data_IF_131146738079
#
_entry.id   IF_131146738079
#
_cell.length_a   1.000
_cell.length_b   1.000
_cell.length_c   1.000
_cell.angle_alpha   90.00
_cell.angle_beta   90.00
_cell.angle_gamma   90.00
#
_symmetry.space_group_name_H-M   'P 1'
#
loop_
_entity.id
_entity.type
_entity.pdbx_description
1 polymer ?
#
# COMPACT_ATOMS: atom_id res chain seq x y z
N UNK A 1 -22.91 -0.72 -37.45
CA UNK A 1 -23.24 -0.07 -35.89
C UNK A 1 -23.41 -0.63 -34.71
N UNK A 2 -22.73 -0.91 -33.98
CA UNK A 2 -23.22 -2.53 -32.80
C UNK A 2 -24.15 -1.65 -32.03
N UNK A 3 -25.82 -1.71 -32.03
CA UNK A 3 -26.55 -1.12 -31.17
C UNK A 3 -26.82 -1.32 -30.09
N UNK A 4 -27.12 -0.23 -28.88
CA UNK A 4 -26.82 -0.10 -27.64
C UNK A 4 -27.12 -1.25 -26.39
N UNK A 5 -27.90 -2.10 -26.76
CA UNK A 5 -27.51 -3.58 -26.59
C UNK A 5 -26.50 -4.47 -26.68
N UNK A 6 -25.38 -4.20 -27.52
CA UNK A 6 -24.44 -4.91 -28.23
C UNK A 6 -23.52 -4.37 -27.21
N UNK A 7 -23.61 -3.13 -26.70
CA UNK A 7 -21.92 -2.53 -25.55
C UNK A 7 -22.66 -2.65 -24.58
N UNK A 8 -23.92 -2.96 -23.98
CA UNK A 8 -24.54 -3.57 -22.58
C UNK A 8 -24.00 -4.56 -22.51
N UNK A 9 -24.39 -5.88 -23.09
CA UNK A 9 -23.72 -7.42 -23.34
C UNK A 9 -22.13 -7.36 -23.49
N UNK A 10 -21.10 -6.05 -24.10
CA UNK A 10 -19.82 -6.38 -23.59
C UNK A 10 -19.52 -6.12 -22.47
N UNK A 11 -20.34 -5.16 -21.74
CA UNK A 11 -19.64 -4.75 -20.22
C UNK A 11 -19.55 -5.47 -19.22
N UNK A 12 -20.19 -7.10 -19.38
CA UNK A 12 -20.06 -8.04 -18.43
C UNK A 12 -18.24 -8.67 -18.16
N UNK A 13 -17.68 -8.69 -17.42
CA UNK A 13 -16.41 -9.30 -17.41
C UNK A 13 -16.77 -10.89 -17.82
N UNK A 14 -15.65 -11.20 -17.84
CA UNK A 14 -15.31 -12.89 -18.38
C UNK A 14 -15.67 -13.55 -16.99
N UNK A 15 -15.79 -12.97 -16.31
CA UNK A 15 -15.23 -13.75 -14.38
C UNK A 15 -17.01 -13.71 -14.55
N UNK A 16 -17.34 -12.19 -14.58
CA UNK A 16 -19.04 -12.61 -14.13
C UNK A 16 -20.11 -13.05 -15.33
N UNK A 17 -19.92 -13.47 -16.63
CA UNK A 17 -20.38 -14.24 -17.69
C UNK A 17 -19.72 -15.42 -17.04
N UNK A 18 -18.62 -16.02 -16.33
CA UNK A 18 -19.04 -17.23 -15.80
C UNK A 18 -19.39 -17.75 -14.75
N UNK A 19 -19.75 -16.51 -13.89
CA UNK A 19 -20.67 -16.81 -12.21
C UNK A 19 -21.85 -17.08 -12.84
N UNK A 20 -22.34 -16.01 -13.91
CA UNK A 20 -23.80 -16.58 -14.67
C UNK A 20 -23.76 -17.69 -14.89
N UNK A 21 -22.99 -18.62 -15.63
CA UNK A 21 -23.18 -19.44 -15.95
C UNK A 21 -23.15 -20.63 -15.44
N UNK A 22 -22.67 -20.57 -14.03
CA UNK A 22 -22.46 -21.43 -13.14
C UNK A 22 -23.74 -21.37 -12.57
N UNK A 23 -24.55 -20.45 -12.20
CA UNK A 23 -25.72 -20.09 -11.56
C UNK A 23 -26.97 -21.03 -12.24
N UNK A 24 -26.71 -20.23 -14.16
CA UNK A 24 -27.48 -21.16 -14.78
C UNK A 24 -27.64 -22.43 -14.90
N UNK A 25 -26.19 -23.05 -14.58
CA UNK A 25 -26.35 -24.62 -14.58
C UNK A 25 -26.87 -25.75 -12.96
N UNK A 26 -26.57 -24.25 -12.26
CA UNK A 26 -27.22 -25.05 -10.82
C UNK A 26 -28.67 -24.80 -10.75
N UNK A 27 -29.10 -23.98 -11.55
CA UNK A 27 -30.96 -23.65 -11.21
C UNK A 27 -31.24 -24.74 -11.87
N UNK A 28 -30.61 -25.02 -13.54
CA UNK A 28 -31.59 -26.29 -14.09
C UNK A 28 -30.73 -27.73 -13.75
N UNK A 29 -30.09 -27.67 -12.70
CA UNK A 29 -29.79 -29.05 -11.92
C UNK A 29 -30.91 -29.32 -11.10
N UNK A 30 -31.20 -28.04 -10.42
CA UNK A 30 -32.37 -28.38 -9.05
C UNK A 30 -33.48 -28.16 -9.86
N UNK A 31 -34.38 -28.16 -11.50
CA UNK A 31 -35.61 -27.88 -12.27
C UNK A 31 -35.77 -26.81 -11.52
N UNK A 32 -35.51 -25.37 -11.40
CA UNK A 32 -36.24 -24.00 -10.99
C UNK A 32 -36.23 -23.20 -12.19
N UNK A 33 -37.26 -22.99 -11.78
CA UNK A 33 -37.81 -21.58 -12.74
C UNK A 33 -37.61 -20.27 -12.42
N UNK A 34 -37.01 -19.22 -13.36
CA UNK A 34 -37.21 -18.12 -12.85
C UNK A 34 -36.09 -17.92 -11.97
N UNK A 35 -35.94 -15.93 -11.80
CA UNK A 35 -34.89 -15.87 -10.70
C UNK A 35 -35.57 -15.37 -9.62
N UNK A 36 -35.88 -15.97 -8.75
CA UNK A 36 -36.64 -15.03 -7.18
C UNK A 36 -35.63 -14.73 -6.37
N UNK A 37 -35.93 -14.50 -5.25
CA UNK A 37 -34.88 -14.21 -4.19
C UNK A 37 -34.37 -15.03 -3.42
N UNK A 38 -35.64 -16.01 -3.34
CA UNK A 38 -35.53 -17.30 -2.46
C UNK A 38 -34.53 -18.42 -3.39
N UNK A 39 -34.57 -18.56 -4.74
CA UNK A 39 -33.64 -18.65 -5.43
C UNK A 39 -32.33 -18.77 -5.54
N UNK A 40 -32.38 -17.40 -5.50
CA UNK A 40 -30.48 -16.84 -5.36
C UNK A 40 -30.28 -17.10 -3.81
N UNK A 41 -31.47 -16.89 -2.92
CA UNK A 41 -30.55 -17.28 -2.00
C UNK A 41 -30.16 -18.36 -1.36
N UNK A 42 -30.92 -19.25 -1.81
CA UNK A 42 -30.31 -21.11 -2.08
C UNK A 42 -29.24 -20.87 -2.57
N UNK A 43 -29.23 -20.70 -4.00
CA UNK A 43 -27.60 -20.52 -4.23
C UNK A 43 -26.41 -20.21 -3.43
N UNK A 44 -26.64 -18.82 -2.67
CA UNK A 44 -25.86 -18.34 -2.08
C UNK A 44 -25.61 -19.04 -1.11
N UNK A 45 -26.31 -19.32 -0.08
CA UNK A 45 -25.92 -20.73 0.84
C UNK A 45 -24.91 -21.63 0.36
N UNK A 46 -25.62 -22.57 -0.65
CA UNK A 46 -24.65 -23.36 -0.59
C UNK A 46 -23.11 -22.89 -1.12
N UNK A 47 -23.34 -22.03 -1.71
CA UNK A 47 -22.32 -20.85 -2.02
C UNK A 47 -21.22 -21.26 -0.85
N UNK A 48 -21.66 -20.64 0.33
CA UNK A 48 -21.34 -20.09 1.23
C UNK A 48 -20.96 -21.75 2.15
N UNK A 49 -20.97 -22.63 2.04
CA UNK A 49 -20.23 -23.82 2.16
C UNK A 49 -18.89 -23.74 1.82
N UNK A 50 -18.30 -23.25 0.69
CA UNK A 50 -17.48 -23.51 -0.27
C UNK A 50 -16.67 -21.92 -0.22
N UNK A 51 -17.08 -20.66 0.09
CA UNK A 51 -16.30 -19.83 -0.57
C UNK A 51 -15.96 -18.85 0.88
N UNK A 52 -15.30 -18.24 1.24
CA UNK A 52 -15.10 -17.16 2.09
C UNK A 52 -15.88 -15.81 2.28
N UNK A 53 -16.44 -15.19 3.45
CA UNK A 53 -17.55 -14.28 3.58
C UNK A 53 -17.34 -13.54 1.96
N UNK A 54 -15.96 -12.92 1.73
CA UNK A 54 -15.44 -12.09 1.09
C UNK A 54 -15.91 -13.07 -0.95
N UNK A 55 -15.31 -13.76 -0.48
CA UNK A 55 -15.07 -14.45 -1.95
C UNK A 55 -16.49 -14.51 -2.51
N UNK A 56 -17.53 -14.96 -1.26
CA UNK A 56 -18.83 -15.30 -1.08
C UNK A 56 -20.21 -13.57 -1.84
N UNK A 57 -19.41 -12.44 -1.27
CA UNK A 57 -20.04 -11.40 -1.96
C UNK A 57 -19.02 -10.94 -3.17
N UNK A 58 -17.78 -11.03 -3.49
CA UNK A 58 -17.82 -11.39 -4.79
C UNK A 58 -18.58 -12.53 -5.97
N UNK A 59 -18.78 -13.14 -5.83
CA UNK A 59 -19.69 -14.33 -6.54
C UNK A 59 -20.91 -13.61 -6.52
N UNK A 60 -21.62 -13.40 -5.63
CA UNK A 60 -22.64 -12.37 -5.48
C UNK A 60 -22.71 -11.02 -6.50
N UNK A 61 -21.73 -10.32 -5.98
CA UNK A 61 -21.73 -8.91 -6.89
C UNK A 61 -21.77 -8.96 -8.37
N UNK A 62 -20.48 -10.45 -8.97
CA UNK A 62 -20.91 -10.82 -10.31
C UNK A 62 -21.89 -11.22 -10.62
N UNK A 63 -22.13 -12.39 -10.18
CA UNK A 63 -24.10 -12.91 -10.67
C UNK A 63 -24.23 -11.95 -11.00
N UNK A 64 -25.00 -10.48 -9.83
CA UNK A 64 -25.65 -9.81 -9.56
C UNK A 64 -25.47 -8.61 -10.81
N UNK A 65 -24.49 -8.60 -11.11
CA UNK A 65 -24.55 -7.66 -12.71
C UNK A 65 -24.25 -8.14 -13.72
N UNK A 66 -24.45 -9.70 -13.85
CA UNK A 66 -25.02 -10.36 -15.00
C UNK A 66 -26.76 -10.28 -15.26
N UNK A 67 -27.45 -10.72 -14.15
CA UNK A 67 -28.52 -10.65 -13.98
C UNK A 67 -29.25 -9.73 -14.28
N UNK A 68 -28.85 -8.13 -13.86
CA UNK A 68 -29.31 -6.60 -14.21
C UNK A 68 -28.95 -5.91 -15.41
N UNK A 69 -27.99 -6.86 -16.29
CA UNK A 69 -27.77 -6.54 -17.78
C UNK A 69 -28.78 -7.44 -18.56
N UNK A 70 -28.47 -9.25 -18.55
CA UNK A 70 -29.29 -10.00 -19.29
C UNK A 70 -30.34 -10.30 -19.22
N UNK A 71 -31.03 -10.02 -17.77
CA UNK A 71 -32.03 -10.62 -17.62
C UNK A 71 -33.18 -9.09 -16.74
N UNK A 72 -32.95 -8.10 -16.57
CA UNK A 72 -33.15 -6.78 -16.50
C UNK A 72 -33.61 -6.75 -14.92
N UNK A 73 -33.28 -7.54 -13.97
CA UNK A 73 -33.70 -8.03 -12.68
C UNK A 73 -33.50 -6.83 -12.01
N UNK A 74 -34.18 -6.51 -11.51
CA UNK A 74 -34.26 -5.09 -10.71
C UNK A 74 -33.66 -5.66 -8.92
N UNK A 75 -32.56 -4.98 -8.66
CA UNK A 75 -32.20 -5.65 -7.13
C UNK A 75 -32.42 -4.82 -6.46
N UNK A 76 -33.16 -3.56 -6.50
CA UNK A 76 -33.48 -3.53 -4.76
C UNK A 76 -34.00 -4.42 -4.00
N UNK A 77 -34.82 -5.46 -4.63
CA UNK A 77 -35.59 -6.47 -4.34
C UNK A 77 -34.73 -7.60 -3.30
N UNK A 78 -33.38 -7.60 -3.88
CA UNK A 78 -32.99 -8.59 -2.56
C UNK A 78 -32.20 -9.06 -1.85
N UNK A 79 -33.17 -7.79 -0.67
CA UNK A 79 -33.04 -7.42 0.73
C UNK A 79 -32.26 -8.99 1.94
N UNK A 80 -33.24 -9.93 1.45
CA UNK A 80 -32.86 -10.98 2.54
C UNK A 80 -31.22 -11.69 2.21
N UNK A 81 -31.16 -11.63 0.32
CA UNK A 81 -29.79 -11.94 0.16
C UNK A 81 -28.28 -11.14 1.03
N UNK A 82 -28.90 -9.44 0.52
CA UNK A 82 -28.13 -8.91 1.07
C UNK A 82 -27.52 -9.17 2.84
N UNK A 83 -28.90 -9.06 3.59
CA UNK A 83 -29.15 -9.29 5.00
C UNK A 83 -27.89 -10.95 5.00
N UNK A 84 -28.26 -11.92 4.47
CA UNK A 84 -27.84 -12.82 4.81
C UNK A 84 -26.06 -13.04 4.90
N UNK A 85 -25.70 -12.44 3.27
CA UNK A 85 -24.32 -12.15 3.07
C UNK A 85 -23.64 -10.91 4.11
N UNK A 86 -24.36 -9.95 4.85
CA UNK A 86 -23.82 -9.21 5.59
C UNK A 86 -23.64 -10.49 6.97
N UNK A 87 -24.49 -10.89 7.41
CA UNK A 87 -24.90 -12.36 8.63
C UNK A 87 -23.16 -12.76 8.34
N UNK A 88 -23.15 -13.56 7.46
CA UNK A 88 -22.20 -14.38 7.23
C UNK A 88 -20.55 -13.61 7.54
N UNK A 89 -20.48 -12.23 7.08
CA UNK A 89 -19.54 -11.72 7.55
C UNK A 89 -19.02 -11.07 8.92
N UNK A 90 -20.09 -10.82 9.96
CA UNK A 90 -20.19 -10.12 11.09
C UNK A 90 -18.98 -10.70 11.84
N UNK A 91 -18.51 -12.32 11.98
CA UNK A 91 -17.42 -12.45 12.51
C UNK A 91 -16.29 -12.85 11.63
N UNK A 92 -16.08 -12.56 10.45
CA UNK A 92 -15.13 -12.78 9.31
C UNK A 92 -13.94 -11.97 9.14
N UNK A 93 -12.94 -12.28 9.94
CA UNK A 93 -11.69 -11.36 9.82
C UNK A 93 -10.80 -12.26 8.37
N UNK A 94 -10.31 -11.29 7.13
CA UNK A 94 -9.61 -11.52 6.41
C UNK A 94 -8.17 -12.04 7.09
N UNK A 95 -7.46 -13.24 6.01
CA UNK A 95 -6.35 -13.20 6.63
C UNK A 95 -5.13 -12.37 5.60
N UNK A 96 -4.74 -11.76 6.68
CA UNK A 96 -3.28 -10.58 6.06
C UNK A 96 -2.00 -11.66 6.17
N UNK A 97 -1.43 -10.99 4.65
CA UNK A 97 -0.02 -11.84 4.74
C UNK A 97 0.95 -10.86 5.39
N UNK A 98 1.76 -11.53 6.34
CA UNK A 98 3.10 -11.31 7.24
C UNK A 98 3.51 -10.10 6.25
N UNK A 99 4.38 -9.26 7.09
CA UNK A 99 5.17 -8.66 6.79
C UNK A 99 6.39 -8.37 6.92
N UNK A 100 7.47 -7.97 6.16
CA UNK A 100 9.09 -8.22 6.50
C UNK A 100 9.37 -6.60 7.42
N UNK A 101 10.15 -7.14 8.32
CA UNK A 101 10.87 -5.92 9.02
C UNK A 101 11.65 -5.59 8.09
N UNK A 102 12.25 -3.91 8.74
CA UNK A 102 13.24 -3.00 8.17
C UNK A 102 14.83 -3.96 8.35
N UNK A 103 15.01 -4.58 9.55
CA UNK A 103 16.28 -5.09 9.17
C UNK A 103 16.52 -6.59 8.15
N UNK A 104 15.00 -6.99 8.24
CA UNK A 104 14.47 -8.42 6.74
C UNK A 104 15.27 -8.15 5.86
N UNK A 105 14.41 -6.54 5.59
CA UNK A 105 14.74 -5.84 3.96
C UNK A 105 16.11 -5.60 3.81
N UNK A 106 16.51 -4.61 4.64
CA UNK A 106 18.03 -4.62 4.73
C UNK A 106 18.93 -5.11 4.62
N UNK A 107 18.87 -6.73 5.67
CA UNK A 107 19.21 -7.50 5.43
C UNK A 107 19.47 -7.97 3.71
N UNK A 108 18.29 -8.85 3.17
CA UNK A 108 18.33 -8.89 1.71
C UNK A 108 19.10 -7.84 0.63
N UNK A 109 18.97 -6.96 1.37
CA UNK A 109 19.46 -5.81 -0.14
C UNK A 109 20.71 -6.15 0.02
N UNK A 110 21.64 -6.43 0.96
CA UNK A 110 22.86 -6.21 1.48
C UNK A 110 23.74 -7.46 1.28
N UNK A 111 22.94 -8.54 1.53
CA UNK A 111 23.36 -10.14 1.51
C UNK A 111 23.21 -10.94 0.32
N UNK A 112 22.12 -10.65 -0.10
CA UNK A 112 21.70 -11.34 -1.72
C UNK A 112 22.96 -11.08 -2.67
N UNK A 113 23.22 -12.20 -3.32
CA UNK A 113 24.44 -11.62 -4.37
C UNK A 113 23.92 -11.16 -5.71
N UNK A 114 23.66 -9.92 -6.83
CA UNK A 114 23.15 -9.10 -7.45
C UNK A 114 22.85 -10.22 -8.39
N UNK A 115 23.84 -11.25 -8.96
CA UNK A 115 23.86 -11.65 -10.40
C UNK A 115 22.74 -12.80 -10.23
N UNK A 116 22.20 -12.94 -9.20
CA UNK A 116 21.29 -13.75 -8.93
C UNK A 116 20.08 -13.03 -8.61
N UNK A 117 19.92 -12.14 -7.92
CA UNK A 117 18.38 -11.64 -6.91
C UNK A 117 18.27 -9.98 -7.23
N UNK A 118 18.99 -9.22 -8.56
CA UNK A 118 19.15 -7.94 -8.96
C UNK A 118 17.39 -7.61 -9.20
N UNK A 119 16.62 -8.56 -9.94
CA UNK A 119 15.59 -8.33 -10.04
C UNK A 119 14.29 -8.52 -8.88
N UNK A 120 14.52 -9.22 -7.96
CA UNK A 120 13.84 -9.02 -6.56
C UNK A 120 14.08 -7.67 -6.20
N UNK A 121 15.63 -7.36 -5.98
CA UNK A 121 16.29 -6.29 -5.30
C UNK A 121 15.27 -4.88 -5.79
N UNK A 122 15.47 -4.52 -7.37
CA UNK A 122 14.73 -3.70 -8.06
C UNK A 122 13.60 -3.26 -7.25
N UNK A 123 12.29 -4.81 -7.43
CA UNK A 123 10.98 -5.15 -7.26
C UNK A 123 11.07 -4.85 -6.00
N UNK A 124 11.67 -4.98 -5.14
CA UNK A 124 11.86 -4.69 -3.46
C UNK A 124 11.99 -3.27 -3.19
N UNK A 125 12.64 -2.69 -3.98
CA UNK A 125 12.97 -1.36 -3.25
C UNK A 125 11.57 -0.30 -4.12
N UNK A 126 11.29 -0.77 -5.49
CA UNK A 126 10.34 -0.13 -5.92
C UNK A 126 8.86 -0.41 -4.90
N UNK A 127 8.53 -1.86 -4.70
CA UNK A 127 7.41 -2.13 -4.17
C UNK A 127 7.96 -1.17 -2.49
N UNK A 128 8.21 -1.35 -1.78
CA UNK A 128 8.58 -0.85 -0.32
C UNK A 128 8.65 0.72 -0.30
N UNK A 129 9.15 1.51 -1.26
CA UNK A 129 9.36 2.69 -0.91
C UNK A 129 8.14 3.39 -1.87
N UNK A 130 7.43 2.59 -2.70
CA UNK A 130 5.86 3.61 -3.48
C UNK A 130 5.40 2.37 -3.08
N UNK A 131 4.98 1.97 -1.63
CA UNK A 131 4.22 1.16 -1.03
C UNK A 131 3.02 0.43 -2.37
N UNK A 132 3.71 -0.14 -3.69
CA UNK A 132 3.37 -0.56 -4.85
C UNK A 132 2.32 -1.90 -4.65
N UNK A 133 1.48 -1.86 -5.30
CA UNK A 133 0.22 -2.68 -5.59
C UNK A 133 1.30 -4.01 -6.58
N UNK A 134 1.02 -5.07 -6.49
CA UNK A 134 1.86 -6.11 -7.86
C UNK A 134 1.50 -5.51 -9.31
N UNK A 135 -0.03 -5.34 -9.82
CA UNK A 135 -0.79 -4.86 -10.20
C UNK A 135 0.08 -3.32 -10.83
N UNK A 136 0.43 -2.82 -10.15
CA UNK A 136 1.18 -1.33 -10.83
C UNK A 136 2.65 -1.44 -10.45
N UNK A 137 3.68 -2.58 -10.12
CA UNK A 137 5.04 -2.64 -10.33
C UNK A 137 4.86 -3.56 -11.68
N UNK A 138 3.90 -4.05 -12.11
CA UNK A 138 3.77 -5.19 -13.34
C UNK A 138 3.29 -4.08 -14.70
N UNK A 139 2.67 -2.87 -14.62
CA UNK A 139 2.59 -2.19 -15.22
C UNK A 139 3.28 -0.88 -15.88
N UNK A 140 4.30 -0.47 -15.31
CA UNK A 140 5.53 0.26 -15.08
C UNK A 140 6.23 -0.02 -16.43
N UNK A 141 6.49 1.52 -17.05
CA UNK A 141 7.62 1.09 -18.34
C UNK A 141 8.25 2.11 -17.75
N UNK A 142 9.46 2.10 -18.91
CA UNK A 142 11.16 3.10 -18.65
C UNK A 142 10.69 4.42 -18.63
N UNK A 143 9.26 5.05 -19.04
CA UNK A 143 9.09 6.59 -19.42
C UNK A 143 8.37 6.61 -17.99
N UNK A 144 8.11 5.75 -17.12
CA UNK A 144 7.81 6.33 -15.66
C UNK A 144 8.88 6.44 -14.67
N UNK A 145 9.74 6.11 -15.31
CA UNK A 145 11.07 6.14 -14.13
C UNK A 145 12.11 7.50 -14.26
N UNK A 146 12.52 8.14 -13.79
CA UNK A 146 13.34 9.33 -14.42
C UNK A 146 14.63 9.27 -13.07
N UNK A 147 15.81 9.13 -13.84
CA UNK A 147 16.95 9.23 -12.49
C UNK A 147 17.69 11.30 -12.54
N UNK A 148 17.46 11.70 -11.30
CA UNK A 148 18.01 13.02 -10.90
C UNK A 148 19.29 12.82 -10.12
N UNK A 149 19.59 11.77 -10.59
CA UNK A 149 21.45 11.82 -9.84
C UNK A 149 21.40 11.93 -8.31
N UNK A 150 20.62 12.43 -7.75
CA UNK A 150 20.61 12.16 -6.38
C UNK A 150 19.36 11.11 -5.42
N UNK A 151 18.17 10.97 -6.70
CA UNK A 151 16.84 10.25 -6.33
C UNK A 151 16.37 9.94 -7.09
N UNK A 152 15.58 8.73 -7.55
CA UNK A 152 14.83 8.48 -8.66
C UNK A 152 13.55 8.84 -8.28
N UNK A 153 12.48 9.18 -9.50
CA UNK A 153 11.32 9.63 -9.15
C UNK A 153 10.48 8.45 -9.73
N UNK A 154 9.45 7.37 -9.62
CA UNK A 154 8.82 6.97 -10.35
C UNK A 154 7.36 7.09 -9.80
N UNK A 155 6.89 7.45 -10.96
CA UNK A 155 5.79 7.43 -11.27
C UNK A 155 4.23 6.40 -11.76
N UNK A 156 3.67 6.09 -11.46
CA UNK A 156 2.67 5.43 -11.52
C UNK A 156 1.13 5.90 -11.70
N UNK A 157 1.15 5.58 -13.17
CA UNK A 157 -0.22 6.03 -13.89
C UNK A 157 -1.05 5.07 -13.96
N UNK A 158 -2.21 5.54 -14.35
CA UNK A 158 -3.70 4.59 -13.94
C UNK A 158 -3.58 3.57 -12.80
N UNK A 159 -3.30 3.91 -12.00
CA UNK A 159 -3.61 3.10 -10.49
C UNK A 159 -4.95 2.69 -10.73
N UNK A 160 -5.16 1.46 -9.71
CA UNK A 160 -7.06 1.06 -9.61
C UNK A 160 -7.89 2.18 -9.46
N UNK A 161 -7.39 3.40 -8.68
CA UNK A 161 -8.35 4.19 -8.85
C UNK A 161 -8.60 5.47 -9.78
N UNK A 162 -7.93 4.99 -10.94
CA UNK A 162 -7.22 6.05 -11.91
C UNK A 162 -6.69 6.87 -11.81
N UNK A 163 -6.34 7.33 -10.66
CA UNK A 163 -5.06 8.37 -9.81
C UNK A 163 -3.70 8.17 -10.37
N UNK A 164 -3.39 9.08 -10.93
CA UNK A 164 -1.71 9.30 -11.24
C UNK A 164 -1.32 9.39 -9.42
N UNK A 165 -0.03 8.93 -9.50
CA UNK A 165 0.65 9.17 -7.79
C UNK A 165 2.27 9.32 -8.33
N UNK A 166 2.85 9.53 -7.88
CA UNK A 166 4.69 9.49 -7.86
C UNK A 166 5.36 9.30 -6.47
N UNK A 167 6.12 8.79 -6.29
CA UNK A 167 7.15 8.70 -5.07
C UNK A 167 8.34 8.62 -5.62
N UNK A 168 9.28 8.60 -4.17
CA UNK A 168 10.93 8.92 -4.69
C UNK A 168 11.40 7.74 -4.26
N UNK A 169 12.56 7.32 -4.64
CA UNK A 169 13.68 6.68 -4.14
C UNK A 169 14.66 7.46 -4.03
N UNK A 170 15.72 6.96 -2.46
CA UNK A 170 16.87 7.94 -2.22
C UNK A 170 17.54 7.01 -1.34
N UNK A 171 18.85 7.16 -1.44
CA UNK A 171 20.09 6.51 -0.66
C UNK A 171 20.34 7.59 0.54
N UNK A 172 19.60 8.14 0.91
CA UNK A 172 19.47 8.82 1.97
C UNK A 172 18.81 8.10 3.35
N UNK A 173 19.20 8.29 4.21
CA UNK A 173 18.68 7.08 5.38
C UNK A 173 18.64 5.78 5.31
N UNK A 174 19.19 5.26 4.22
CA UNK A 174 19.05 3.62 3.73
C UNK A 174 20.44 3.43 4.24
N UNK A 175 20.64 1.89 4.85
CA UNK A 175 21.90 1.21 5.07
C UNK A 175 22.72 0.76 4.12
N UNK A 176 21.85 0.82 3.12
CA UNK A 176 22.04 0.26 1.64
C UNK A 176 21.64 1.41 0.27
N UNK A 177 22.49 0.80 -0.85
CA UNK A 177 22.06 1.89 -2.04
C UNK A 177 21.14 1.57 -3.22
N UNK A 178 19.85 2.12 -2.91
CA UNK A 178 18.65 2.07 -3.83
C UNK A 178 18.56 2.51 -4.90
N UNK A 179 19.25 3.74 -5.06
CA UNK A 179 19.55 4.38 -6.47
C UNK A 179 20.81 3.66 -7.68
N UNK A 180 21.91 3.15 -6.54
CA UNK A 180 22.97 2.77 -7.60
C UNK A 180 21.93 1.11 -7.69
N UNK A 181 21.30 0.09 -7.04
CA UNK A 181 20.67 -0.83 -7.54
C UNK A 181 19.93 -0.59 -8.79
N UNK A 182 18.96 0.34 -9.05
CA UNK A 182 18.14 0.71 -9.97
C UNK A 182 19.01 1.36 -11.17
N UNK A 183 20.43 2.03 -10.95
CA UNK A 183 21.59 2.25 -12.01
C UNK A 183 22.00 0.77 -12.72
N UNK A 184 22.41 -0.11 -11.78
CA UNK A 184 22.77 -1.36 -12.26
C UNK A 184 21.51 -2.06 -12.82
N UNK A 185 20.55 -2.23 -12.57
CA UNK A 185 19.68 -2.76 -13.16
C UNK A 185 18.99 -2.39 -14.86
N UNK A 186 18.94 -0.38 -14.71
CA UNK A 186 18.87 0.09 -16.17
C UNK A 186 20.31 -0.20 -17.01
N UNK A 187 20.94 -0.31 -16.60
CA UNK A 187 23.04 -0.38 -17.29
C UNK A 187 22.58 -2.00 -17.70
N UNK A 188 21.99 -2.83 -17.20
CA UNK A 188 21.95 -4.16 -17.88
C UNK A 188 20.87 -4.54 -18.70
N UNK A 189 20.03 -3.66 -18.85
CA UNK A 189 18.68 -3.89 -19.72
C UNK A 189 19.37 -3.70 -21.07
N UNK A 190 19.22 -4.69 -22.27
CA UNK A 190 18.91 -4.72 -23.25
C UNK A 190 18.48 -3.40 -24.24
N UNK A 191 19.60 -2.86 -25.22
CA UNK A 191 18.90 -1.88 -25.58
C UNK A 191 17.81 -2.42 -26.72
N UNK A 192 16.83 -1.22 -27.07
CA UNK A 192 15.60 -1.86 -28.23
C UNK A 192 14.84 -1.81 -27.24
N UNK A 193 14.26 -1.92 -25.63
CA UNK A 193 13.64 -2.51 -24.68
C UNK A 193 12.10 -1.97 -24.68
N UNK A 194 11.93 -0.23 -25.02
CA UNK A 194 11.43 0.71 -24.84
C UNK A 194 10.26 0.46 -24.50
N UNK A 195 9.35 -0.65 -25.51
CA UNK A 195 8.61 -1.19 -25.76
C UNK A 195 7.87 -2.04 -24.87
N UNK A 196 8.61 -2.62 -24.18
CA UNK A 196 8.50 -3.52 -22.84
C UNK A 196 8.23 -2.76 -21.23
N UNK A 197 7.97 -3.31 -20.66
CA UNK A 197 7.77 -3.10 -19.09
C UNK A 197 9.12 -2.65 -18.70
N UNK A 198 8.97 -1.85 -17.48
CA UNK A 198 10.07 -1.28 -16.67
C UNK A 198 11.02 -2.81 -15.50
N UNK A 199 9.97 -4.12 -15.65
CA UNK A 199 10.58 -4.82 -14.88
C UNK A 199 10.41 -6.16 -16.30
N UNK A 200 11.97 -6.55 -16.87
CA UNK A 200 12.54 -7.22 -17.35
C UNK A 200 13.09 -8.82 -16.62
N UNK A 201 12.94 -10.07 -16.93
CA UNK A 201 13.49 -11.08 -16.34
C UNK A 201 14.83 -11.25 -16.49
N UNK A 202 15.97 -11.18 -15.06
CA UNK A 202 17.09 -11.00 -14.97
C UNK A 202 17.58 -12.67 -14.93
N UNK A 203 18.48 -13.15 -15.23
CA UNK A 203 19.29 -14.29 -14.62
C UNK A 203 21.27 -14.12 -14.81
N UNK A 204 21.29 -14.82 -13.92
CA UNK A 204 23.05 -14.73 -13.85
C UNK A 204 23.20 -14.03 -14.87
N UNK A 205 22.98 -12.30 -13.97
CA UNK A 205 23.78 -11.19 -13.50
C UNK A 205 23.39 -10.59 -15.48
N UNK A 206 22.92 -11.29 -15.92
CA UNK A 206 21.72 -11.12 -17.72
C UNK A 206 21.04 -10.35 -17.19
N UNK A 207 20.33 -9.57 -18.25
CA UNK A 207 18.45 -9.20 -18.39
C UNK A 207 18.13 -9.32 -19.61
N UNK A 208 17.64 -10.32 -19.67
CA UNK A 208 16.67 -10.69 -21.18
C UNK A 208 15.98 -9.68 -21.60
N UNK A 209 15.87 -9.57 -22.64
CA UNK A 209 14.55 -8.38 -23.51
C UNK A 209 13.07 -9.75 -23.34
N UNK A 210 12.39 -9.66 -21.74
CA UNK A 210 11.36 -10.67 -21.83
C UNK A 210 10.70 -9.91 -20.16
N UNK A 211 9.39 -9.73 -20.81
CA UNK A 211 8.76 -9.19 -19.33
C UNK A 211 8.33 -9.83 -18.24
N UNK A 212 8.84 -9.34 -16.94
CA UNK A 212 8.93 -10.36 -15.78
C UNK A 212 7.28 -10.39 -15.66
N UNK A 213 7.44 -11.79 -15.32
CA UNK A 213 5.59 -12.43 -15.50
C UNK A 213 5.00 -12.28 -14.16
N UNK A 214 3.64 -11.58 -14.20
CA UNK A 214 2.89 -11.52 -12.71
C UNK A 214 3.16 -12.49 -11.55
N UNK A 215 3.41 -13.82 -11.79
CA UNK A 215 3.42 -15.14 -10.82
C UNK A 215 5.35 -14.55 -10.27
N UNK A 216 6.04 -14.23 -11.05
CA UNK A 216 7.76 -13.60 -10.84
C UNK A 216 7.62 -12.49 -9.62
N UNK A 217 7.41 -11.43 -10.33
CA UNK A 217 6.97 -9.87 -8.73
C UNK A 217 6.17 -10.82 -8.21
N UNK A 218 4.94 -11.02 -8.27
CA UNK A 218 3.74 -11.46 -6.96
C UNK A 218 4.57 -12.25 -5.71
N UNK A 219 6.15 -13.20 -6.47
CA UNK A 219 6.33 -14.10 -5.74
C UNK A 219 7.95 -13.57 -4.90
N UNK A 220 8.14 -12.21 -5.31
CA UNK A 220 9.24 -12.15 -4.75
C UNK A 220 9.46 -11.89 -3.04
N UNK A 221 8.61 -11.63 -2.56
CA UNK A 221 8.31 -11.52 -0.80
C UNK A 221 8.64 -12.66 -0.98
N UNK A 222 7.87 -13.91 -1.24
CA UNK A 222 8.59 -15.45 -0.29
C UNK A 222 9.50 -15.58 -1.02
N UNK A 223 10.32 -14.90 -1.84
CA UNK A 223 11.47 -15.13 -2.23
C UNK A 223 12.57 -15.29 -0.98
N UNK A 224 11.90 -13.74 -1.16
CA UNK A 224 12.98 -13.14 0.12
C UNK A 224 12.74 -13.86 1.36
N UNK A 225 11.69 -14.29 2.04
CA UNK A 225 11.52 -15.01 3.07
C UNK A 225 12.02 -16.29 3.08
N UNK A 226 12.03 -17.33 1.94
CA UNK A 226 13.05 -18.57 1.95
C UNK A 226 14.62 -17.64 1.76
N UNK A 227 15.50 -17.03 1.36
CA UNK A 227 16.28 -16.65 1.39
C UNK A 227 16.83 -16.43 2.47
N UNK A 228 15.98 -15.49 4.12
CA UNK A 228 16.45 -15.23 5.65
C UNK A 228 16.02 -16.36 6.05
N UNK A 229 15.44 -17.46 5.90
CA UNK A 229 15.40 -18.93 6.32
C UNK A 229 14.14 -18.64 7.52
N UNK A 230 13.53 -18.04 7.06
CA UNK A 230 11.80 -16.97 7.70
C UNK A 230 11.02 -18.53 8.26
N UNK A 231 10.14 -18.71 8.76
CA UNK A 231 8.89 -19.25 9.44
C UNK A 231 7.82 -19.14 8.71
N UNK A 232 7.42 -19.99 7.99
CA UNK A 232 6.06 -20.44 7.33
C UNK A 232 6.53 -19.18 6.00
N UNK A 233 7.08 -19.44 4.60
CA UNK A 233 7.33 -18.53 3.40
C UNK A 233 5.63 -18.19 2.85
N UNK A 234 5.03 -19.04 3.16
CA UNK A 234 3.47 -19.33 2.25
C UNK A 234 2.88 -17.94 2.90
N UNK A 235 3.46 -17.38 3.87
CA UNK A 235 2.14 -16.75 4.77
C UNK A 235 2.96 -15.41 3.74
N UNK A 236 3.86 -14.96 3.42
CA UNK A 236 4.71 -13.80 2.54
C UNK A 236 4.02 -13.79 1.02
N UNK A 237 2.86 -13.57 0.89
CA UNK A 237 2.36 -13.36 -0.51
C UNK A 237 1.91 -12.05 -0.80
N UNK A 238 3.01 -11.88 -1.72
CA UNK A 238 2.63 -10.62 -3.08
C UNK A 238 2.63 -9.34 -2.01
N UNK A 239 2.84 -8.81 -0.81
CA UNK A 239 2.78 -7.66 -0.65
C UNK A 239 3.60 -6.58 0.33
N UNK A 240 4.72 -5.98 -0.89
CA UNK A 240 5.21 -4.70 -0.51
C UNK A 240 4.92 -3.70 0.42
N UNK A 241 3.33 -3.46 -0.30
CA UNK A 241 2.55 -1.89 -0.10
C UNK A 241 2.41 -2.59 1.89
N UNK A 242 2.48 -3.82 2.29
CA UNK A 242 1.68 -3.50 3.50
C UNK A 242 3.22 -3.29 4.76
N UNK A 243 4.36 -3.82 3.98
CA UNK A 243 5.68 -3.65 4.31
C UNK A 243 5.94 -2.63 4.66
N UNK A 244 6.17 -1.82 3.23
CA UNK A 244 6.30 -0.52 3.22
C UNK A 244 5.51 0.41 4.51
N UNK A 245 3.72 0.46 4.20
CA UNK A 245 3.39 0.72 5.50
C UNK A 245 3.62 0.44 6.36
N UNK A 246 4.10 -0.11 7.19
CA UNK A 246 4.48 -0.64 8.42
C UNK A 246 6.02 -0.19 8.65
N UNK A 247 6.69 -0.15 8.07
CA UNK A 247 8.02 0.72 8.16
C UNK A 247 7.93 2.39 8.09
N UNK A 248 6.99 2.55 7.80
CA UNK A 248 6.88 3.95 7.78
C UNK A 248 6.13 4.25 8.87
N UNK A 249 5.47 3.31 9.56
CA UNK A 249 4.47 3.95 10.78
C UNK A 249 5.27 3.52 11.76
N UNK A 250 6.14 2.36 11.83
CA UNK A 250 7.01 2.33 12.89
C UNK A 250 8.45 3.27 13.20
N UNK A 251 8.72 3.76 11.90
CA UNK A 251 9.52 5.22 12.04
C UNK A 251 9.12 6.48 12.79
N UNK A 252 7.88 6.12 13.14
CA UNK A 252 7.00 7.43 13.77
C UNK A 252 6.26 7.96 12.52
N UNK A 253 6.41 7.68 11.71
CA UNK A 253 4.94 8.42 10.53
C UNK A 253 3.73 8.61 11.08
N UNK A 254 3.42 9.67 10.81
CA UNK A 254 1.90 9.59 11.31
C UNK A 254 0.83 9.27 10.23
N UNK A 255 -0.52 9.36 10.51
CA UNK A 255 -1.36 9.72 9.38
C UNK A 255 -1.58 9.93 7.77
N UNK A 256 -1.25 10.91 8.41
CA UNK A 256 -0.99 11.68 6.86
C UNK A 256 0.18 11.46 6.25
N UNK A 257 1.48 10.68 6.63
CA UNK A 257 2.56 10.45 6.52
C UNK A 257 2.66 8.99 5.57
N UNK A 258 1.86 8.34 6.15
CA UNK A 258 1.23 7.05 5.80
C UNK A 258 0.32 6.96 4.67
N UNK A 259 -0.55 7.87 4.24
CA UNK A 259 -1.50 8.17 3.45
C UNK A 259 -0.39 8.80 2.28
N UNK A 260 0.01 9.18 2.25
CA UNK A 260 0.60 10.13 1.36
C UNK A 260 1.95 9.07 0.86
N UNK A 261 2.21 8.38 1.65
CA UNK A 261 3.04 7.34 1.12
C UNK A 261 3.02 6.08 0.37
N UNK A 262 1.32 5.64 0.48
CA UNK A 262 0.46 4.52 -0.13
C UNK A 262 -0.41 5.10 -1.13
N UNK A 263 -0.81 6.80 -1.06
CA UNK A 263 -1.83 7.60 -1.74
C UNK A 263 -3.15 7.14 -1.38
N UNK A 264 -3.30 6.51 -0.55
CA UNK A 264 -4.83 6.23 0.25
C UNK A 264 -5.45 7.29 0.35
N UNK A 265 -6.92 7.52 0.28
CA UNK A 265 -7.89 8.80 0.38
C UNK A 265 -8.09 8.63 2.07
N UNK A 266 -8.55 7.39 2.02
CA UNK A 266 -9.52 7.09 3.39
C UNK A 266 -8.10 6.21 4.13
N UNK A 267 -8.00 7.05 5.78
CA UNK A 267 -7.32 7.01 6.80
C UNK A 267 -7.35 5.64 7.38
N UNK A 268 -9.06 5.27 7.75
CA UNK A 268 -9.57 3.67 7.22
C UNK A 268 -8.45 2.27 6.68
N UNK A 269 -8.58 2.80 5.47
CA UNK A 269 -8.15 1.87 4.21
C UNK A 269 -6.41 2.07 4.83
N UNK A 270 -5.88 3.12 4.82
CA UNK A 270 -4.59 3.51 5.41
C UNK A 270 -4.08 2.80 6.73
N UNK A 271 -5.08 2.88 7.81
CA UNK A 271 -4.54 1.88 9.11
C UNK A 271 -4.71 0.52 8.64
N UNK A 272 -5.80 0.15 7.84
CA UNK A 272 -5.64 -1.69 7.33
C UNK A 272 -4.71 -2.52 7.33
N UNK A 273 -3.84 -1.44 6.81
CA UNK A 273 -2.16 -2.02 6.32
C UNK A 273 -0.87 -2.17 7.29
N UNK A 274 -1.37 -1.53 8.53
CA UNK A 274 -0.32 -1.38 9.85
C UNK A 274 -1.26 -1.77 11.10
N UNK A 275 -2.53 -2.16 10.80
CA UNK A 275 -3.14 -2.82 12.91
C UNK A 275 -2.28 -3.78 13.04
N UNK A 276 -1.50 -4.62 12.86
CA UNK A 276 -0.96 -5.76 13.16
C UNK A 276 0.67 -5.50 13.26
N UNK A 277 1.01 -3.96 13.35
CA UNK A 277 2.25 -3.58 13.77
C UNK A 277 2.41 -4.09 15.51
N UNK A 278 3.40 -4.79 15.82
CA UNK A 278 3.43 -5.13 17.18
C UNK A 278 4.30 -4.01 17.51
N UNK A 279 5.51 -3.26 16.93
CA UNK A 279 6.90 -2.28 17.54
C UNK A 279 5.36 -0.86 17.98
N UNK A 280 4.81 -0.50 17.06
CA UNK A 280 3.58 0.55 17.42
C UNK A 280 3.30 0.11 18.64
N UNK A 281 2.33 -0.93 18.54
CA UNK A 281 1.73 -1.28 20.05
C UNK A 281 2.87 -1.51 21.43
N UNK A 282 3.85 -2.02 20.51
CA UNK A 282 4.76 -1.70 22.18
C UNK A 282 5.32 -0.41 22.34
N UNK A 283 5.48 0.72 22.04
CA UNK A 283 5.74 1.84 21.51
C UNK A 283 4.39 2.71 22.23
N UNK A 284 2.76 2.52 22.08
CA UNK A 284 2.21 2.85 22.92
C UNK A 284 2.20 2.36 24.36
N UNK A 285 2.21 1.18 24.35
CA UNK A 285 2.18 0.20 26.12
C UNK A 285 3.29 1.33 26.78
N UNK A 286 4.56 1.75 26.14
CA UNK A 286 5.84 2.70 26.59
C UNK A 286 4.89 3.57 27.24
N UNK A 287 4.24 4.08 26.61
CA UNK A 287 3.46 5.34 26.79
C UNK A 287 2.27 5.29 28.01
N UNK A 288 2.19 4.68 28.16
CA UNK A 288 0.93 4.01 29.33
C UNK A 288 1.67 4.68 31.10
N UNK A 289 2.95 4.07 30.86
CA UNK A 289 3.41 4.26 32.03
C UNK A 289 5.17 4.75 31.79
N UNK A 290 5.12 5.63 31.81
CA UNK A 290 6.85 6.29 31.59
C UNK A 290 7.28 6.06 32.53
N UNK A 291 8.34 4.89 32.11
CA UNK A 291 9.64 4.52 33.30
C UNK A 291 10.14 5.85 33.62
N UNK A 292 10.82 5.69 34.96
CA UNK A 292 11.92 6.97 35.20
C UNK A 292 13.26 6.92 34.54
N UNK A 293 13.01 7.72 33.26
CA UNK A 293 13.66 8.28 32.09
C UNK A 293 14.77 8.71 33.28
N UNK A 294 16.30 8.33 33.48
CA UNK A 294 17.09 8.56 34.43
C UNK A 294 17.54 9.97 33.33
N UNK A 295 17.38 11.04 33.91
CA UNK A 295 17.89 12.37 32.83
C UNK A 295 19.06 12.62 33.60
N UNK A 296 20.28 11.66 32.63
CA UNK A 296 21.45 12.44 32.54
C UNK A 296 21.41 13.54 31.38
N UNK A 297 21.14 14.74 32.04
CA UNK A 297 21.68 16.01 31.56
C UNK A 297 22.76 16.46 31.87
N UNK A 298 23.98 16.69 30.91
CA UNK A 298 25.01 16.86 31.68
C UNK A 298 25.31 18.72 31.48
N UNK A 299 25.70 19.33 32.36
CA UNK A 299 25.43 20.80 32.63
C UNK A 299 26.77 21.03 31.76
N UNK A 300 26.12 21.90 31.07
CA UNK A 300 27.04 22.79 30.34
C UNK A 300 27.44 23.84 30.99
N UNK A 301 28.95 24.47 31.58
CA UNK A 301 29.34 25.09 32.61
C UNK A 301 29.36 26.73 31.54
N UNK A 302 28.93 27.80 32.69
CA UNK A 302 28.65 28.87 32.92
C UNK A 302 30.05 29.65 32.35
N UNK A 303 29.65 31.08 31.49
CA UNK A 303 30.98 32.10 32.11
C UNK A 303 29.95 33.26 32.17
N UNK A 304 29.90 33.47 33.28
CA UNK A 304 30.34 34.93 33.47
C UNK A 304 29.39 35.85 33.47
N UNK A 305 29.23 36.87 34.44
CA UNK A 305 28.15 37.80 35.00
C UNK A 305 28.66 39.36 34.24
N UNK A 306 28.30 40.43 33.94
CA UNK A 306 28.45 41.78 34.81
C UNK A 306 27.10 42.28 34.55
N UNK A 307 26.69 43.10 36.15
CA UNK A 307 25.60 43.78 36.58
C UNK A 307 25.33 44.95 35.43
N UNK A 308 24.58 45.71 35.52
CA UNK A 308 24.13 46.96 35.95
C UNK A 308 22.66 47.06 36.31
N UNK A 309 22.18 47.45 37.28
CA UNK A 309 20.82 48.12 37.97
C UNK A 309 19.86 48.84 37.52
N UNK A 310 18.64 48.54 37.43
CA UNK A 310 17.77 49.69 37.03
C UNK A 310 16.06 49.07 37.65
N UNK A 311 15.43 49.40 38.84
CA UNK A 311 14.65 49.71 39.46
C UNK A 311 13.70 49.57 38.42
N UNK A 312 11.73 49.01 38.48
CA UNK A 312 11.10 50.12 38.15
C UNK A 312 9.91 48.91 37.88
N UNK A 313 8.82 48.44 38.59
CA UNK A 313 7.95 47.28 38.12
C UNK A 313 6.68 48.14 37.70
N UNK A 314 6.00 47.37 36.90
CA UNK A 314 4.79 47.25 36.18
C UNK A 314 4.28 45.79 35.39
N UNK A 315 3.21 45.52 35.77
CA UNK A 315 2.62 44.13 35.79
C UNK A 315 2.39 44.40 33.75
N UNK A 316 2.12 43.18 33.39
CA UNK A 316 1.44 42.44 32.58
C UNK A 316 1.86 40.91 32.53
N UNK A 317 0.38 40.33 32.68
CA UNK A 317 0.26 38.81 31.61
C UNK A 317 0.74 38.80 30.58
N UNK A 318 1.63 37.16 31.48
CA UNK A 318 2.28 36.48 30.15
C UNK A 318 1.27 35.66 29.20
N UNK A 319 0.84 36.20 28.01
CA UNK A 319 0.57 35.08 27.09
C UNK A 319 1.81 34.35 26.18
N UNK A 320 1.91 33.37 26.58
CA UNK A 320 2.91 32.92 25.89
C UNK A 320 2.71 32.53 24.77
N UNK A 321 3.32 33.27 23.44
CA UNK A 321 3.10 33.00 21.94
C UNK A 321 4.16 34.03 21.46
N UNK A 322 5.04 33.64 20.85
CA UNK A 322 6.14 33.93 19.92
C UNK A 322 7.39 34.40 20.29
N UNK A 323 8.38 34.08 20.52
CA UNK A 323 9.72 33.91 20.77
C UNK A 323 10.86 33.33 19.31
N UNK A 324 11.20 34.58 19.16
CA UNK A 324 12.63 34.39 17.83
C UNK A 324 13.76 34.39 18.50
N UNK A 325 14.39 33.64 17.94
CA UNK A 325 15.79 33.93 18.28
C UNK A 325 16.64 33.92 17.03
N UNK A 326 17.76 34.29 17.17
CA UNK A 326 18.86 34.15 16.23
C UNK A 326 18.91 35.06 14.73
N UNK A 327 18.25 36.54 14.91
CA UNK A 327 18.30 37.57 13.75
C UNK A 327 18.98 38.61 13.26
N UNK A 328 19.94 38.37 12.63
CA UNK A 328 21.05 39.35 12.81
C UNK A 328 21.05 40.64 11.84
N UNK A 329 19.90 40.20 11.40
CA UNK A 329 19.85 41.54 10.10
C UNK A 329 18.32 41.58 9.41
N UNK A 330 17.11 41.48 10.02
CA UNK A 330 16.28 41.77 9.24
C UNK A 330 15.47 42.52 10.57
N UNK A 331 14.53 43.71 9.38
CA UNK A 331 13.36 44.14 9.47
C UNK A 331 11.94 43.54 9.69
N UNK A 332 10.86 43.41 10.55
CA UNK A 332 9.50 43.21 10.31
C UNK A 332 8.56 44.13 10.82
N UNK A 333 7.67 44.12 10.05
CA UNK A 333 6.59 45.02 10.18
C UNK A 333 5.49 43.88 9.74
N UNK A 334 4.54 44.22 11.20
CA UNK A 334 3.30 43.44 11.90
C UNK A 334 2.65 44.79 11.41
N UNK A 335 0.99 44.22 10.71
CA UNK A 335 -0.28 44.76 10.00
C UNK A 335 -1.08 44.54 10.94
N UNK A 336 -1.95 44.74 12.58
CA UNK A 336 -2.78 44.48 12.49
C UNK A 336 -3.82 44.95 12.18
N UNK A 337 -4.73 44.38 12.02
CA UNK A 337 -6.45 44.79 11.26
C UNK A 337 -7.53 43.84 12.71
N UNK A 338 -8.07 45.48 12.95
CA UNK A 338 -9.32 45.02 13.55
C UNK A 338 -10.60 44.86 13.06
N UNK A 339 -11.00 43.93 13.06
CA UNK A 339 -12.60 43.53 12.38
C UNK A 339 -13.83 44.20 13.21
#
# INVERSE_FOLDING_TARGET
>A
MNGPEAILKEAASVASKREYRDFKNWQQKNGLNGVTEDVLLAYMNQLSARFSPNSLWAKWSMLKSCLEIKESVQIRRFQKVIAFLKRKNERYSPRKAKVLSKEQVERFLLDAPDDLWLLAKIVTISGIFGCCRCDELLSLAMNDVEDMGKYVIVTLRQTKNLTTRRFTITDDGCSFQPCTFYRKYVNLRPPRTEHLRFFLTCRHGKCISLNAGHHTIGAVPKQIDKFLGLKEPELYTGRFRRTGATIVVDAGGDILSLKRAGGWKSSEIAMSYVDDSINNKIEMSKKLFPGKESTNATPLSSASAASTSGDGSISTISSSKFCITGNNNCTMVFNIYDY
#
